data_IF_925934299072
#
_entry.id   IF_925934299072
#
_cell.length_a   1.000
_cell.length_b   1.000
_cell.length_c   1.000
_cell.angle_alpha   90.00
_cell.angle_beta   90.00
_cell.angle_gamma   90.00
#
_symmetry.space_group_name_H-M   'P 1'
#
loop_
_entity.id
_entity.type
_entity.pdbx_description
1 polymer ?
#
# COMPACT_ATOMS: atom_id res chain seq x y z
N UNK A 1 15.20 30.68 -8.58
CA UNK A 1 14.36 30.91 -7.40
C UNK A 1 13.02 29.48 -7.80
N UNK A 2 13.42 28.56 -7.75
CA UNK A 2 12.20 27.24 -7.69
C UNK A 2 11.47 27.17 -6.09
N UNK A 3 10.12 27.65 -6.43
CA UNK A 3 9.77 27.54 -4.65
C UNK A 3 9.19 25.76 -4.84
N UNK A 4 9.99 25.07 -3.70
CA UNK A 4 8.92 24.43 -3.02
C UNK A 4 7.87 23.58 -3.22
N UNK A 5 8.18 22.36 -4.20
CA UNK A 5 7.16 21.66 -4.32
C UNK A 5 7.34 20.39 -3.27
N UNK A 6 6.95 21.09 -1.69
CA UNK A 6 6.53 19.50 -0.82
C UNK A 6 5.23 19.28 -0.97
N UNK A 7 5.38 18.46 -2.65
CA UNK A 7 4.78 17.35 -2.63
C UNK A 7 4.11 16.72 -1.48
N UNK A 8 3.15 16.18 -0.92
CA UNK A 8 2.41 15.65 -0.01
C UNK A 8 3.15 14.40 0.24
N UNK A 9 2.26 13.22 0.66
CA UNK A 9 2.19 11.93 0.88
C UNK A 9 2.43 11.69 -0.67
N UNK A 10 3.24 10.47 -0.91
CA UNK A 10 2.62 9.98 -2.30
C UNK A 10 3.49 8.60 -2.38
N UNK A 11 2.22 7.24 -2.79
CA UNK A 11 2.91 6.44 -2.90
C UNK A 11 3.86 5.58 -4.30
N UNK A 12 5.04 4.90 -3.77
CA UNK A 12 6.75 4.65 -4.75
C UNK A 12 6.53 3.05 -4.80
N UNK A 13 6.56 2.56 -5.76
CA UNK A 13 6.82 0.80 -5.71
C UNK A 13 8.00 0.90 -6.55
N UNK A 14 8.94 0.13 -5.98
CA UNK A 14 9.84 -0.36 -7.01
C UNK A 14 10.33 -1.92 -7.27
N UNK A 15 10.64 -2.08 -8.49
CA UNK A 15 11.44 -3.30 -8.80
C UNK A 15 12.86 -3.55 -8.90
N UNK A 16 13.72 -4.15 -7.42
CA UNK A 16 15.04 -4.44 -7.56
C UNK A 16 15.24 -5.91 -7.73
N UNK A 17 16.20 -5.86 -8.67
CA UNK A 17 16.76 -7.02 -9.25
C UNK A 17 17.16 -7.65 -11.09
N UNK A 18 17.73 -8.44 -11.01
CA UNK A 18 18.79 -8.39 -12.67
C UNK A 18 17.45 -8.71 -13.54
N UNK A 19 16.37 -8.99 -13.21
CA UNK A 19 15.00 -9.65 -14.38
C UNK A 19 15.88 -10.93 -14.72
N UNK A 20 16.71 -11.77 -14.62
CA UNK A 20 16.93 -12.80 -14.80
C UNK A 20 15.81 -14.21 -14.49
N UNK A 21 15.70 -15.12 -15.23
CA UNK A 21 14.49 -15.99 -14.33
C UNK A 21 15.74 -16.96 -13.26
N UNK A 22 14.99 -16.99 -12.61
CA UNK A 22 15.19 -17.26 -11.12
C UNK A 22 16.25 -16.70 -9.77
N UNK A 23 16.52 -15.15 -11.01
CA UNK A 23 17.38 -14.34 -9.64
C UNK A 23 16.31 -13.85 -8.76
N UNK A 24 16.49 -13.75 -7.77
CA UNK A 24 16.33 -13.10 -6.15
C UNK A 24 15.90 -11.49 -6.94
N UNK A 25 14.31 -11.78 -6.65
CA UNK A 25 13.84 -9.92 -6.31
C UNK A 25 12.88 -9.51 -5.87
N UNK A 26 13.39 -8.34 -5.46
CA UNK A 26 12.87 -7.55 -4.13
C UNK A 26 12.09 -6.54 -4.74
N UNK A 27 10.77 -6.67 -4.29
CA UNK A 27 9.50 -5.62 -4.57
C UNK A 27 9.60 -4.53 -3.45
N UNK A 28 9.54 -3.73 -3.43
CA UNK A 28 8.85 -2.48 -2.76
C UNK A 28 7.41 -1.46 -3.04
N UNK A 29 6.62 -1.69 -1.75
CA UNK A 29 5.70 -0.95 -1.88
C UNK A 29 5.83 0.36 -0.94
N UNK A 30 6.49 1.24 -0.96
CA UNK A 30 6.78 2.62 -0.31
C UNK A 30 5.59 3.64 -0.42
N UNK A 31 5.53 4.33 1.01
CA UNK A 31 4.60 5.59 1.05
C UNK A 31 5.31 6.56 1.33
N UNK A 32 6.10 7.73 0.99
CA UNK A 32 6.99 8.92 0.76
C UNK A 32 5.78 10.33 1.65
N UNK A 33 6.28 10.75 2.92
CA UNK A 33 6.53 11.67 3.17
C UNK A 33 7.25 12.75 3.32
N UNK A 34 6.85 13.51 1.96
CA UNK A 34 8.15 14.53 2.25
C UNK A 34 8.02 15.72 2.69
N UNK A 35 6.62 15.72 3.60
CA UNK A 35 6.94 16.94 5.02
C UNK A 35 7.81 16.74 6.19
N UNK A 36 7.83 15.26 6.20
CA UNK A 36 8.38 14.92 7.79
C UNK A 36 9.22 13.85 7.32
N UNK A 37 9.69 13.58 6.17
CA UNK A 37 10.93 12.85 5.26
C UNK A 37 10.77 11.60 5.43
N UNK A 38 9.91 11.14 5.68
CA UNK A 38 9.98 9.73 6.31
C UNK A 38 9.30 8.44 4.78
N UNK A 39 9.73 7.31 5.26
CA UNK A 39 9.16 6.65 4.55
C UNK A 39 8.65 4.81 5.04
N UNK A 40 7.51 4.76 4.91
CA UNK A 40 6.92 3.44 5.27
C UNK A 40 6.65 2.57 4.23
N UNK A 41 6.32 1.68 4.69
CA UNK A 41 5.90 0.40 3.39
C UNK A 41 6.05 -0.96 3.33
N UNK A 42 6.46 -1.95 2.74
CA UNK A 42 6.07 -3.02 2.50
C UNK A 42 7.58 -3.96 1.72
N UNK A 43 7.93 -4.48 1.77
CA UNK A 43 9.73 -5.56 1.33
C UNK A 43 8.98 -6.41 0.93
N UNK A 44 9.18 -7.24 -0.12
CA UNK A 44 8.77 -8.90 -0.21
C UNK A 44 9.70 -9.26 -1.18
N UNK A 45 10.33 -10.27 -0.77
CA UNK A 45 11.54 -10.70 -2.15
C UNK A 45 11.31 -12.14 -2.55
N UNK A 46 11.20 -12.58 -3.43
CA UNK A 46 10.90 -13.74 -4.13
C UNK A 46 12.19 -14.01 -5.22
N UNK A 47 12.20 -15.57 -4.50
CA UNK A 47 13.36 -16.12 -5.32
C UNK A 47 12.74 -17.76 -6.16
N UNK A 48 12.26 -18.10 -7.46
CA UNK A 48 11.49 -19.25 -7.52
C UNK A 48 12.75 -20.84 -7.78
N UNK A 49 14.01 -20.58 -7.65
CA UNK A 49 14.96 -21.79 -7.79
C UNK A 49 15.64 -21.65 -6.79
N UNK A 50 16.06 -23.02 -6.51
CA UNK A 50 16.60 -23.78 -5.30
C UNK A 50 17.71 -23.02 -4.46
N UNK A 51 18.23 -22.34 -3.38
CA UNK A 51 17.16 -22.07 -2.18
C UNK A 51 15.69 -21.56 -2.94
N UNK A 52 14.44 -21.72 -2.85
CA UNK A 52 13.41 -21.35 -3.14
C UNK A 52 13.50 -19.93 -1.54
N UNK A 53 13.06 -18.42 -2.26
CA UNK A 53 13.22 -17.28 -1.04
C UNK A 53 12.12 -16.83 -1.13
N UNK A 54 10.91 -16.85 0.08
CA UNK A 54 9.96 -15.90 0.53
C UNK A 54 10.30 -15.25 1.38
N UNK A 55 10.23 -14.03 1.19
CA UNK A 55 10.28 -12.97 2.53
C UNK A 55 9.65 -12.13 2.44
N UNK A 56 9.22 -11.52 3.61
CA UNK A 56 8.02 -10.33 3.99
C UNK A 56 8.91 -9.66 5.31
N UNK A 57 8.89 -8.32 4.74
CA UNK A 57 9.10 -7.36 6.54
C UNK A 57 8.20 -6.01 6.17
N UNK A 58 7.85 -5.40 7.18
CA UNK A 58 7.24 -4.25 6.84
C UNK A 58 8.24 -2.81 6.90
N UNK A 59 8.78 -2.48 6.13
CA UNK A 59 9.65 -1.41 6.49
C UNK A 59 9.00 0.16 6.72
N UNK A 60 10.25 0.87 7.42
CA UNK A 60 10.39 2.04 7.63
C UNK A 60 11.96 2.80 7.44
N UNK A 61 11.71 3.99 7.86
CA UNK A 61 13.51 5.34 7.45
C UNK A 61 12.93 5.93 7.07
N UNK A 62 13.95 7.09 6.55
CA UNK A 62 13.94 8.03 6.15
C UNK A 62 14.48 8.04 4.48
N UNK A 63 14.24 9.18 4.17
CA UNK A 63 14.91 9.30 2.11
C UNK A 63 16.03 11.12 2.94
N UNK A 64 16.95 11.10 1.98
CA UNK A 64 17.67 12.37 2.01
C UNK A 64 18.46 12.39 0.75
N UNK A 65 18.09 14.00 0.48
CA UNK A 65 18.75 14.09 -0.53
C UNK A 65 20.50 14.45 -0.93
N UNK A 66 21.05 14.02 -1.80
CA UNK A 66 22.91 14.04 -1.46
C UNK A 66 22.63 15.40 -2.86
N UNK A 67 23.57 16.50 -2.47
CA UNK A 67 23.55 17.48 -3.57
C UNK A 67 25.16 16.88 -4.22
N UNK A 68 25.31 16.77 -5.67
CA UNK A 68 26.28 16.58 -5.85
C UNK A 68 26.81 17.50 -6.87
N UNK A 69 28.21 18.02 -7.07
CA UNK A 69 28.85 18.75 -7.92
C UNK A 69 28.68 18.31 -9.19
N UNK A 70 27.95 19.34 -10.42
CA UNK A 70 27.97 19.39 -11.16
C UNK A 70 29.46 18.62 -11.85
N UNK A 71 29.29 17.77 -13.24
CA UNK A 71 28.30 17.25 -13.71
C UNK A 71 27.07 16.52 -13.55
N UNK A 72 27.36 15.87 -12.13
CA UNK A 72 25.85 15.20 -11.52
C UNK A 72 25.04 15.35 -10.71
N UNK A 73 24.28 15.14 -10.87
CA UNK A 73 22.26 15.58 -10.48
C UNK A 73 22.93 15.39 -9.00
N UNK A 74 21.79 15.69 -8.66
CA UNK A 74 20.82 15.53 -7.32
C UNK A 74 20.70 13.91 -7.11
N UNK A 75 21.15 13.16 -6.00
CA UNK A 75 20.85 11.57 -5.70
C UNK A 75 19.76 11.51 -4.77
N UNK A 76 18.89 11.13 -4.22
CA UNK A 76 18.29 10.68 -3.43
C UNK A 76 18.53 9.07 -2.61
N UNK A 77 19.25 9.40 -1.58
CA UNK A 77 19.72 8.29 -0.76
C UNK A 77 18.09 7.28 0.21
N UNK A 78 17.59 6.47 -0.11
CA UNK A 78 16.39 6.34 0.68
C UNK A 78 17.64 4.90 1.75
N UNK A 79 16.96 5.01 3.04
CA UNK A 79 17.52 4.22 3.92
C UNK A 79 16.41 3.52 4.84
N UNK A 80 16.17 1.97 4.49
CA UNK A 80 15.06 1.48 5.01
C UNK A 80 15.27 0.15 6.39
N UNK A 81 14.92 0.16 7.52
CA UNK A 81 15.40 -1.05 8.19
C UNK A 81 13.52 -1.71 8.21
N UNK A 82 13.68 -2.85 8.06
CA UNK A 82 12.15 -4.31 8.03
C UNK A 82 12.05 -4.91 8.82
N UNK A 83 11.38 -5.06 9.67
CA UNK A 83 10.82 -6.53 10.66
C UNK A 83 9.35 -7.02 10.72
N UNK A 84 8.97 -7.78 11.49
CA UNK A 84 7.84 -8.10 11.45
C UNK A 84 7.14 -7.41 12.26
N UNK A 85 6.03 -6.28 11.59
CA UNK A 85 5.18 -5.62 12.66
C UNK A 85 5.62 -4.33 12.01
N UNK A 86 6.73 -3.68 11.97
CA UNK A 86 7.02 -2.00 11.62
C UNK A 86 7.71 -1.55 12.74
N UNK A 87 7.91 -0.30 12.91
CA UNK A 87 8.57 0.89 13.63
C UNK A 87 8.32 0.37 15.08
N UNK A 88 6.68 0.09 15.65
CA UNK A 88 6.40 -0.30 17.13
C UNK A 88 6.77 -1.65 17.66
N UNK A 89 7.09 -2.28 16.64
CA UNK A 89 6.84 -3.60 16.84
C UNK A 89 8.12 -4.04 17.57
N UNK A 90 7.68 -5.52 18.82
CA UNK A 90 9.18 -5.55 19.53
C UNK A 90 9.76 -6.57 18.68
N UNK A 91 9.31 -7.47 17.68
CA UNK A 91 10.51 -7.60 16.15
C UNK A 91 11.84 -7.28 16.26
N UNK A 92 12.67 -8.66 16.41
CA UNK A 92 13.97 -8.02 15.77
C UNK A 92 13.79 -7.29 14.10
N UNK A 93 15.14 -6.62 13.85
CA UNK A 93 15.01 -6.12 12.64
C UNK A 93 15.62 -7.22 11.70
N UNK A 94 14.83 -7.93 10.61
CA UNK A 94 15.31 -8.72 9.71
C UNK A 94 15.84 -8.41 8.57
N UNK A 95 15.59 -7.23 8.22
CA UNK A 95 15.51 -6.32 6.63
C UNK A 95 16.69 -5.05 6.92
N UNK A 96 17.84 -4.66 5.70
CA UNK A 96 18.10 -3.45 5.88
C UNK A 96 18.16 -3.05 4.30
N UNK A 97 17.89 -2.05 3.80
CA UNK A 97 18.32 -0.98 2.67
C UNK A 97 18.72 0.25 2.66
N UNK A 98 19.70 0.14 1.54
CA UNK A 98 20.53 1.30 0.84
C UNK A 98 19.74 1.42 -0.14
N UNK A 99 19.18 2.19 -0.70
CA UNK A 99 18.38 2.51 -2.27
C UNK A 99 19.15 3.90 -2.51
N UNK A 100 19.90 4.17 -3.75
CA UNK A 100 20.31 5.55 -3.85
C UNK A 100 19.63 5.76 -5.60
N UNK A 101 19.14 6.66 -5.23
CA UNK A 101 17.98 6.70 -6.38
C UNK A 101 18.62 8.22 -7.31
N UNK A 102 17.71 8.10 -8.73
CA UNK A 102 18.40 9.40 -9.63
C UNK A 102 16.92 10.53 -9.29
N UNK A 103 17.08 11.56 -8.68
CA UNK A 103 16.40 12.89 -8.70
C UNK A 103 15.08 12.85 -9.27
N UNK A 104 14.85 12.17 -10.34
CA UNK A 104 13.23 11.82 -10.59
C UNK A 104 12.53 10.58 -10.14
N UNK A 105 13.30 10.17 -9.35
CA UNK A 105 12.92 9.15 -8.17
C UNK A 105 12.24 7.80 -8.88
N UNK A 106 12.98 7.45 -10.35
CA UNK A 106 12.28 6.31 -11.49
C UNK A 106 13.24 5.30 -11.19
N UNK A 107 14.75 5.46 -10.99
CA UNK A 107 16.00 4.33 -11.44
C UNK A 107 16.67 4.69 -10.14
N UNK A 108 17.37 3.72 -10.16
CA UNK A 108 18.73 3.82 -9.28
C UNK A 108 19.60 2.09 -8.66
N UNK A 109 20.05 2.50 -7.97
CA UNK A 109 20.96 0.95 -7.55
C UNK A 109 20.73 0.75 -5.67
N UNK A 110 20.50 -0.70 -5.45
CA UNK A 110 20.10 -1.15 -3.94
C UNK A 110 21.23 -1.87 -3.88
N UNK A 111 21.49 -1.82 -2.56
CA UNK A 111 21.74 -2.83 -1.52
C UNK A 111 20.97 -2.88 -0.48
N UNK A 112 20.91 -4.64 -0.14
CA UNK A 112 20.71 -5.00 0.69
C UNK A 112 20.60 -6.22 1.14
N UNK A 113 20.16 -6.31 2.51
CA UNK A 113 20.28 -7.42 3.21
C UNK A 113 19.89 -7.48 4.06
N UNK A 114 19.17 -9.40 4.06
CA UNK A 114 17.80 -9.56 4.58
C UNK A 114 18.01 -11.13 5.52
N UNK A 115 17.88 -11.66 6.77
CA UNK A 115 17.64 -12.47 7.74
C UNK A 115 16.92 -13.65 7.10
N UNK A 116 17.42 -14.69 6.19
CA UNK A 116 16.44 -15.92 5.79
C UNK A 116 18.07 -17.09 6.28
N UNK A 117 16.71 -18.28 6.70
CA UNK A 117 17.19 -19.47 7.54
C UNK A 117 18.19 -19.68 7.99
N UNK A 118 18.11 -18.72 9.25
CA UNK A 118 19.11 -18.32 10.14
C UNK A 118 20.37 -17.72 9.88
N UNK A 119 20.09 -16.72 8.41
CA UNK A 119 21.83 -16.05 8.38
C UNK A 119 21.20 -15.01 7.54
N UNK A 120 22.24 -13.85 7.47
CA UNK A 120 22.21 -12.91 6.65
C UNK A 120 22.86 -13.20 5.62
N UNK A 121 21.53 -12.50 4.65
CA UNK A 121 21.87 -12.43 3.38
C UNK A 121 22.10 -11.05 2.53
N UNK A 122 23.24 -10.65 1.85
CA UNK A 122 23.46 -9.59 1.36
C UNK A 122 23.41 -9.47 0.10
N UNK A 123 22.62 -9.08 -0.79
CA UNK A 123 23.10 -8.61 -2.65
C UNK A 123 23.33 -6.70 -2.51
N UNK A 124 24.17 -6.78 -3.26
CA UNK A 124 25.15 -5.28 -3.43
C UNK A 124 24.75 -5.32 -5.17
N UNK A 125 24.38 -3.55 -5.43
CA UNK A 125 24.44 -3.12 -6.61
C UNK A 125 23.53 -3.09 -6.88
N UNK A 126 22.31 -3.48 -6.99
CA UNK A 126 21.32 -4.49 -7.87
C UNK A 126 20.60 -2.97 -8.55
N UNK A 127 20.35 -3.10 -9.69
CA UNK A 127 19.38 -1.71 -10.28
C UNK A 127 17.78 -2.47 -9.77
N UNK A 128 17.48 -0.89 -9.30
CA UNK A 128 16.04 -0.74 -8.70
C UNK A 128 15.75 0.03 -10.05
N UNK A 129 14.34 -0.38 -10.07
CA UNK A 129 13.77 0.07 -11.21
C UNK A 129 11.79 0.90 -10.73
N UNK A 130 11.14 1.87 -10.96
CA UNK A 130 9.89 2.30 -10.60
C UNK A 130 9.14 1.22 -11.13
N UNK A 131 8.49 0.51 -10.45
CA UNK A 131 7.08 -0.12 -10.90
C UNK A 131 6.04 0.68 -10.78
N UNK A 132 5.84 1.05 -12.74
CA UNK A 132 5.18 1.27 -13.33
C UNK A 132 4.12 0.24 -13.24
N UNK A 133 3.81 -0.35 -13.36
CA UNK A 133 2.73 -1.92 -13.03
C UNK A 133 2.45 -1.63 -11.34
N UNK A 134 3.20 -1.03 -10.87
CA UNK A 134 2.07 -0.71 -9.46
C UNK A 134 1.19 0.34 -9.39
N UNK A 135 0.12 -0.52 -10.42
CA UNK A 135 -1.28 -0.24 -10.19
C UNK A 135 -1.66 -0.40 -8.75
N UNK A 136 -1.77 0.92 -7.73
CA UNK A 136 -2.28 0.22 -6.25
C UNK A 136 -2.90 -1.18 -6.64
N UNK A 137 -3.04 -2.26 -6.15
CA UNK A 137 -3.90 -3.42 -6.61
C UNK A 137 -5.34 -2.76 -6.90
N UNK A 138 -5.66 -2.45 -8.07
CA UNK A 138 -7.23 -2.38 -8.17
C UNK A 138 -7.66 -3.67 -7.61
N UNK A 139 -8.46 -3.48 -6.44
CA UNK A 139 -8.81 -4.19 -5.65
C UNK A 139 -9.05 -5.65 -6.25
N UNK A 140 -8.49 -6.25 -6.08
CA UNK A 140 -8.33 -7.66 -6.46
C UNK A 140 -9.54 -8.39 -6.25
N UNK A 141 -10.86 -8.80 -6.76
CA UNK A 141 -12.06 -8.79 -6.40
C UNK A 141 -12.18 -8.91 -5.00
N UNK A 142 -12.13 -7.68 -4.80
CA UNK A 142 -12.25 -7.98 -2.65
C UNK A 142 -13.38 -8.87 -2.18
N UNK A 143 -13.16 -10.36 -2.08
CA UNK A 143 -14.21 -11.03 -1.13
C UNK A 143 -14.33 -10.31 -0.36
N UNK A 144 -14.92 -8.82 0.42
CA UNK A 144 -15.25 -8.29 0.92
C UNK A 144 -15.58 -8.83 2.40
N UNK A 145 -15.13 -9.97 2.65
CA UNK A 145 -15.70 -10.87 4.29
C UNK A 145 -15.79 -8.84 5.05
N UNK A 146 -17.29 -8.62 5.10
CA UNK A 146 -16.99 -6.96 5.66
C UNK A 146 -16.27 -7.52 7.59
N UNK A 147 -16.02 -6.73 7.21
CA UNK A 147 -15.35 -6.52 9.03
C UNK A 147 -15.68 -4.89 8.82
N UNK A 148 -16.91 -4.66 9.39
CA UNK A 148 -16.62 -3.15 10.04
C UNK A 148 -16.61 -1.98 9.42
N UNK A 149 -16.53 -1.53 8.48
CA UNK A 149 -16.17 -0.22 8.06
C UNK A 149 -17.96 0.09 7.26
N UNK A 150 -18.49 1.41 7.70
CA UNK A 150 -19.83 1.98 6.81
C UNK A 150 -19.74 1.94 5.45
N UNK A 151 -20.44 0.75 4.81
CA UNK A 151 -20.35 0.59 3.15
C UNK A 151 -21.42 1.74 3.00
N UNK A 152 -21.55 2.73 2.10
CA UNK A 152 -22.53 3.16 1.27
C UNK A 152 -22.92 2.12 0.75
N UNK A 153 -24.45 1.97 1.08
CA UNK A 153 -25.42 0.77 0.47
C UNK A 153 -25.41 0.98 -0.62
N UNK A 154 -25.77 1.79 -1.65
CA UNK A 154 -26.01 2.05 -3.02
C UNK A 154 -25.37 2.83 -4.08
N UNK A 155 -25.03 4.43 -3.33
CA UNK A 155 -24.40 5.45 -4.34
C UNK A 155 -23.30 5.08 -5.06
N UNK A 156 -22.14 4.31 -4.18
CA UNK A 156 -21.23 3.84 -4.99
C UNK A 156 -20.91 2.89 -5.85
N UNK A 157 -21.68 2.05 -5.33
CA UNK A 157 -21.94 0.65 -6.13
C UNK A 157 -22.13 0.96 -7.12
N UNK A 158 -23.91 1.43 -7.13
CA UNK A 158 -24.52 1.60 -8.62
C UNK A 158 -23.82 2.54 -9.43
N UNK A 159 -22.90 3.35 -9.36
CA UNK A 159 -22.04 4.25 -10.10
C UNK A 159 -21.19 3.10 -10.84
N UNK A 160 -20.43 2.34 -9.80
CA UNK A 160 -19.74 1.08 -10.55
C UNK A 160 -19.89 0.22 -10.91
N UNK A 161 -20.77 -0.10 -11.04
CA UNK A 161 -21.66 -1.01 -11.88
C UNK A 161 -21.97 -0.43 -13.11
N UNK A 162 -22.15 0.68 -13.18
CA UNK A 162 -22.82 1.12 -14.65
C UNK A 162 -21.61 1.47 -15.35
N UNK A 163 -20.60 1.97 -14.74
CA UNK A 163 -19.14 2.12 -14.94
C UNK A 163 -18.36 0.15 -15.61
N UNK A 164 -18.63 -0.19 -15.09
CA UNK A 164 -17.80 -1.58 -15.14
C UNK A 164 -18.06 -1.77 -16.56
N UNK A 165 -19.52 -1.96 -17.21
CA UNK A 165 -19.82 -2.68 -18.42
C UNK A 165 -20.28 -4.06 -18.12
N UNK A 166 -20.00 -4.45 -17.16
CA UNK A 166 -20.53 -6.13 -16.39
C UNK A 166 -21.95 -6.02 -16.21
N UNK A 167 -22.99 -6.80 -17.28
CA UNK A 167 -24.29 -7.05 -16.72
C UNK A 167 -24.62 -8.20 -15.76
N UNK A 168 -23.82 -9.44 -15.81
CA UNK A 168 -24.28 -9.62 -14.74
C UNK A 168 -24.04 -8.76 -13.34
N UNK A 169 -23.14 -8.27 -12.70
CA UNK A 169 -22.94 -7.56 -11.63
C UNK A 169 -24.13 -6.45 -11.52
N UNK A 170 -23.99 -5.88 -12.68
CA UNK A 170 -25.76 -4.43 -12.67
C UNK A 170 -26.89 -5.15 -12.35
N UNK A 171 -27.09 -6.72 -12.88
CA UNK A 171 -27.94 -6.86 -12.91
C UNK A 171 -27.95 -7.61 -10.66
N UNK A 172 -27.36 -7.84 -10.37
CA UNK A 172 -27.07 -8.11 -9.08
C UNK A 172 -26.84 -7.24 -8.21
N UNK A 173 -26.67 -6.33 -8.60
CA UNK A 173 -26.85 -4.76 -7.70
C UNK A 173 -28.40 -4.02 -8.50
N UNK A 174 -28.52 -4.24 -9.23
CA UNK A 174 -30.56 -3.43 -9.36
C UNK A 174 -31.63 -4.27 -8.53
N UNK A 175 -30.84 -5.98 -8.80
CA UNK A 175 -31.54 -6.72 -7.36
C UNK A 175 -31.62 -6.55 -5.96
N UNK A 176 -30.43 -6.26 -5.38
CA UNK A 176 -30.45 -5.88 -4.10
C UNK A 176 -30.80 -4.36 -3.78
N UNK A 177 -30.85 -3.24 -4.68
CA UNK A 177 -31.61 -1.97 -4.58
C UNK A 177 -33.00 -2.51 -5.03
N UNK A 178 -33.35 -2.95 -5.33
CA UNK A 178 -35.38 -2.98 -5.51
C UNK A 178 -35.40 -3.55 -3.97
N UNK A 179 -34.74 -4.41 -3.75
CA UNK A 179 -35.23 -5.28 -2.17
C UNK A 179 -35.31 -4.41 -1.18
N UNK A 180 -34.06 -3.51 -1.18
CA UNK A 180 -34.24 -2.38 -0.52
C UNK A 180 -34.88 -0.89 -0.21
N UNK A 181 -35.36 -0.85 -2.16
CA UNK A 181 -36.65 0.18 -1.80
C UNK A 181 -37.71 -1.00 -1.74
N UNK A 182 -38.37 -1.80 -1.44
CA UNK A 182 -39.30 -2.40 -1.05
C UNK A 182 -39.47 -2.62 0.50
N UNK A 183 -38.37 -2.79 1.18
CA UNK A 183 -38.20 -3.04 2.75
C UNK A 183 -38.24 -1.06 3.31
N UNK A 184 -38.66 0.10 2.60
CA UNK A 184 -38.11 1.50 2.91
C UNK A 184 -39.15 1.47 4.20
N UNK A 185 -40.41 1.30 3.94
CA UNK A 185 -42.05 1.69 5.08
C UNK A 185 -41.13 0.37 6.46
N UNK A 186 -40.80 -0.82 6.35
CA UNK A 186 -39.74 -1.55 7.31
C UNK A 186 -38.89 -0.66 8.32
N UNK A 187 -37.99 -0.26 7.17
CA UNK A 187 -36.65 0.58 7.64
C UNK A 187 -37.23 1.70 8.31
N UNK A 188 -37.90 2.58 7.81
CA UNK A 188 -38.54 4.00 8.57
C UNK A 188 -39.41 3.59 9.79
N UNK A 189 -40.55 2.62 9.58
CA UNK A 189 -40.74 2.53 11.27
C UNK A 189 -39.47 2.17 12.16
N UNK A 190 -38.71 1.44 11.82
CA UNK A 190 -37.34 0.67 12.50
C UNK A 190 -36.85 2.17 13.27
N UNK A 191 -36.82 2.96 12.26
CA UNK A 191 -35.82 4.50 12.54
C UNK A 191 -36.64 5.09 13.67
N UNK A 192 -37.73 5.16 13.78
CA UNK A 192 -38.97 5.66 14.54
C UNK A 192 -38.94 5.16 16.21
N UNK A 193 -38.75 3.81 16.00
CA UNK A 193 -38.29 2.78 17.38
C UNK A 193 -37.29 2.97 17.67
N UNK A 194 -36.08 3.13 17.37
CA UNK A 194 -35.20 3.57 17.20
C UNK A 194 -34.79 5.21 18.41
N UNK A 195 -35.34 5.41 17.72
CA UNK A 195 -35.27 7.61 17.74
C UNK A 195 -36.05 7.62 19.11
N UNK A 196 -37.57 6.87 19.70
CA UNK A 196 -38.13 6.93 20.79
C UNK A 196 -37.54 6.08 22.15
N UNK A 197 -36.64 4.90 21.96
CA UNK A 197 -35.65 4.44 22.61
C UNK A 197 -34.72 5.47 23.21
N UNK A 198 -34.02 5.85 22.06
CA UNK A 198 -32.65 7.23 22.20
C UNK A 198 -33.15 8.35 23.57
N UNK A 199 -34.83 8.31 22.87
CA UNK A 199 -35.23 9.81 23.92
C UNK A 199 -35.52 9.41 25.39
N UNK A 200 -36.31 7.82 25.87
CA UNK A 200 -36.29 7.10 26.40
C UNK A 200 -34.99 6.95 27.41
N UNK A 201 -33.49 6.89 26.25
CA UNK A 201 -32.74 6.56 27.58
C UNK A 201 -32.09 7.75 27.73
N UNK A 202 -32.94 8.79 26.79
CA UNK A 202 -31.54 10.27 26.89
C UNK A 202 -32.53 11.09 28.52
N UNK A 203 -33.81 11.54 28.59
CA UNK A 203 -35.20 11.53 29.65
C UNK A 203 -34.86 10.58 30.91
N UNK A 204 -33.91 9.32 31.49
CA UNK A 204 -34.11 8.54 32.24
C UNK A 204 -32.26 8.94 33.26
N UNK A 205 -31.61 10.21 32.64
CA UNK A 205 -30.43 10.86 33.00
C UNK A 205 -30.20 12.14 33.15
#
# INVERSE_FOLDING_TARGET
>A
MSENTRTGLFPAGYLIGTGMPGAPSLRLALLVDTPEGSVVGTATIGQATNPPVDFHADVWGNFTYLALMPPVNTRILVTLHGNDGGPNSNSIVTFRLHLVLESDWQSGIATYSFFANGSWREVENVPARIDREFVPLEPGPVIVEPHGGPRPLYGAPIQQAAASGDLAHMKTVAAAAKHQLQSRDEIAAALVALKTEIARLEAGN
#
